data_IF_866734071096
#
_entry.id   IF_866734071096
#
_cell.length_a   1.000
_cell.length_b   1.000
_cell.length_c   1.000
_cell.angle_alpha   90.00
_cell.angle_beta   90.00
_cell.angle_gamma   90.00
#
_symmetry.space_group_name_H-M   'P 1'
#
loop_
_entity.id
_entity.type
_entity.pdbx_description
1 polymer ?
#
# COMPACT_ATOMS: atom_id res chain seq x y z
N UNK A 1 -15.99 -70.15 54.07
CA UNK A 1 -16.27 -68.67 53.93
C UNK A 1 -15.33 -68.15 52.90
N UNK A 2 -15.65 -67.72 51.88
CA UNK A 2 -14.32 -66.99 50.63
C UNK A 2 -15.13 -66.00 50.46
N UNK A 3 -13.48 -65.14 51.35
CA UNK A 3 -13.16 -63.62 51.15
C UNK A 3 -13.13 -63.57 49.43
N UNK A 4 -13.64 -62.72 49.05
CA UNK A 4 -13.48 -61.82 47.89
C UNK A 4 -12.98 -60.80 47.62
N UNK A 5 -11.65 -60.61 47.26
CA UNK A 5 -10.94 -58.81 47.50
C UNK A 5 -11.03 -58.87 46.37
N UNK A 6 -11.86 -57.68 46.04
CA UNK A 6 -12.11 -56.36 45.16
C UNK A 6 -10.92 -55.34 44.91
N UNK A 7 -10.42 -55.66 43.87
CA UNK A 7 -8.91 -54.59 43.56
C UNK A 7 -9.56 -53.27 42.90
N UNK A 8 -10.01 -52.37 43.45
CA UNK A 8 -10.19 -51.43 42.46
C UNK A 8 -8.66 -50.56 41.85
N UNK A 9 -8.85 -51.02 40.47
CA UNK A 9 -8.40 -50.34 39.54
C UNK A 9 -8.23 -48.46 39.15
N UNK A 10 -7.57 -47.78 40.14
CA UNK A 10 -8.01 -46.56 39.94
C UNK A 10 -6.84 -45.86 38.42
N UNK A 11 -7.81 -45.69 37.64
CA UNK A 11 -7.46 -45.78 36.03
C UNK A 11 -7.20 -43.63 36.79
N UNK A 12 -5.84 -43.25 36.75
CA UNK A 12 -5.44 -41.66 36.86
C UNK A 12 -5.68 -41.71 34.84
N UNK A 13 -6.64 -41.36 34.65
CA UNK A 13 -6.73 -40.31 33.52
C UNK A 13 -5.89 -39.35 33.42
N UNK A 14 -4.97 -38.99 33.49
CA UNK A 14 -3.99 -37.99 33.48
C UNK A 14 -4.62 -37.13 31.71
N UNK A 15 -5.43 -36.28 32.36
CA UNK A 15 -5.76 -35.32 31.36
C UNK A 15 -4.54 -34.55 31.09
N UNK A 16 -3.56 -34.77 30.07
CA UNK A 16 -2.97 -34.10 29.58
C UNK A 16 -4.17 -32.54 28.98
N UNK A 17 -3.72 -31.23 29.81
CA UNK A 17 -3.84 -30.26 29.35
C UNK A 17 -3.10 -30.10 27.80
N UNK A 18 -3.55 -30.05 27.10
CA UNK A 18 -3.27 -30.29 25.37
C UNK A 18 -2.71 -28.23 25.34
N UNK A 19 -1.45 -28.00 25.99
CA UNK A 19 -1.27 -26.57 26.21
C UNK A 19 -0.98 -26.58 24.48
N UNK A 20 -1.86 -25.21 23.71
CA UNK A 20 -1.66 -24.91 22.83
C UNK A 20 0.16 -24.30 22.84
N UNK A 21 0.52 -24.51 21.97
CA UNK A 21 2.19 -24.00 21.76
C UNK A 21 2.48 -22.60 22.05
N UNK A 22 3.07 -21.77 22.48
CA UNK A 22 3.73 -20.19 22.32
C UNK A 22 4.98 -19.94 21.60
N UNK A 23 5.02 -18.96 20.99
CA UNK A 23 6.41 -18.26 20.87
C UNK A 23 7.46 -18.30 22.72
N UNK A 24 8.37 -19.01 22.13
CA UNK A 24 9.39 -18.49 22.87
C UNK A 24 10.43 -17.71 22.08
N UNK A 25 10.20 -16.27 22.65
CA UNK A 25 11.09 -15.34 21.79
C UNK A 25 12.57 -14.52 22.66
N UNK A 26 12.76 -15.61 23.77
CA UNK A 26 13.82 -15.19 24.44
C UNK A 26 15.34 -15.17 24.21
N UNK A 27 15.69 -16.26 23.23
CA UNK A 27 16.52 -16.29 22.10
C UNK A 27 16.65 -16.79 20.93
N UNK A 28 16.97 -16.47 19.77
CA UNK A 28 17.03 -17.42 18.57
C UNK A 28 16.64 -18.97 18.24
N UNK A 29 17.52 -19.65 19.02
CA UNK A 29 17.36 -21.00 19.05
C UNK A 29 15.92 -21.44 20.17
N UNK A 30 15.65 -20.63 20.96
CA UNK A 30 14.48 -20.73 21.37
C UNK A 30 12.86 -20.35 20.75
N UNK A 31 13.34 -19.25 19.77
CA UNK A 31 12.16 -18.87 19.09
C UNK A 31 12.20 -19.62 17.87
N UNK A 32 13.14 -20.25 17.24
CA UNK A 32 13.12 -21.91 16.27
C UNK A 32 12.72 -22.81 16.97
N UNK A 33 12.71 -23.23 17.95
CA UNK A 33 12.31 -24.52 18.20
C UNK A 33 10.47 -24.09 19.00
N UNK A 34 10.37 -22.99 19.38
CA UNK A 34 8.98 -22.63 19.55
C UNK A 34 8.52 -22.60 18.43
N UNK A 35 8.56 -21.69 17.43
CA UNK A 35 8.17 -22.22 15.97
C UNK A 35 8.02 -23.45 15.04
N UNK A 36 9.19 -24.27 15.25
CA UNK A 36 8.48 -25.45 14.64
C UNK A 36 7.66 -26.18 15.52
N UNK A 37 7.80 -26.59 17.17
CA UNK A 37 7.06 -26.81 17.63
C UNK A 37 5.03 -26.59 17.08
N UNK A 38 4.91 -25.17 16.66
CA UNK A 38 4.04 -24.44 16.76
C UNK A 38 3.49 -25.07 14.92
N UNK A 39 4.32 -25.11 14.02
CA UNK A 39 4.17 -25.03 13.09
C UNK A 39 3.72 -26.88 12.45
N UNK A 40 4.34 -27.60 13.33
CA UNK A 40 4.13 -29.22 13.32
C UNK A 40 2.65 -29.24 13.97
N UNK A 41 2.14 -28.42 14.51
CA UNK A 41 0.40 -28.57 14.62
C UNK A 41 -0.26 -28.03 13.91
N UNK A 42 0.21 -27.26 12.83
CA UNK A 42 -0.86 -26.10 11.91
C UNK A 42 -1.44 -27.06 10.92
N UNK A 43 -2.53 -26.86 10.86
CA UNK A 43 -2.41 -26.82 8.89
C UNK A 43 -1.84 -25.86 8.02
N UNK A 44 -1.37 -26.78 6.97
CA UNK A 44 -0.52 -25.87 5.80
C UNK A 44 -1.36 -24.74 5.38
N UNK A 45 -2.81 -24.42 5.69
CA UNK A 45 -3.20 -23.23 5.52
C UNK A 45 -2.66 -22.24 6.54
N UNK A 46 -2.86 -22.55 7.91
CA UNK A 46 -2.63 -21.77 9.09
C UNK A 46 -1.02 -21.72 9.20
N UNK A 47 -0.29 -22.66 8.64
CA UNK A 47 1.31 -22.36 8.59
C UNK A 47 1.55 -20.95 7.16
N UNK A 48 0.90 -20.93 6.54
CA UNK A 48 1.16 -19.55 5.62
C UNK A 48 0.51 -18.73 6.17
N UNK A 49 -0.77 -18.62 6.48
CA UNK A 49 -1.39 -17.65 7.40
C UNK A 49 0.15 -16.99 8.57
N UNK A 50 0.60 -17.81 9.47
CA UNK A 50 1.59 -17.58 10.28
C UNK A 50 2.52 -17.08 9.78
N UNK A 51 2.71 -17.76 9.01
CA UNK A 51 4.44 -17.16 7.71
C UNK A 51 3.92 -15.28 7.45
N UNK A 52 2.47 -15.28 6.84
CA UNK A 52 2.39 -14.07 6.66
C UNK A 52 2.17 -12.88 7.58
N UNK A 53 2.01 -13.07 8.78
CA UNK A 53 1.88 -12.81 10.09
C UNK A 53 3.05 -12.49 10.87
N UNK A 54 4.36 -13.27 10.44
CA UNK A 54 5.14 -12.83 11.09
C UNK A 54 6.42 -12.00 9.75
N UNK A 55 6.03 -12.09 9.09
CA UNK A 55 6.83 -11.20 7.77
C UNK A 55 6.28 -9.85 7.74
N UNK A 56 4.88 -10.12 8.58
CA UNK A 56 4.40 -8.56 8.43
C UNK A 56 4.58 -7.68 9.92
N UNK A 57 4.83 -8.43 11.03
CA UNK A 57 5.74 -7.75 12.16
C UNK A 57 7.13 -7.95 11.89
N UNK A 58 7.93 -8.54 11.02
CA UNK A 58 9.18 -8.12 10.72
C UNK A 58 9.39 -6.78 10.25
N UNK A 59 8.61 -6.23 9.13
CA UNK A 59 8.48 -5.66 8.63
C UNK A 59 8.31 -3.96 9.22
N UNK A 60 8.30 -4.10 10.34
CA UNK A 60 7.73 -3.34 11.44
C UNK A 60 6.36 -2.95 11.85
N UNK A 61 5.39 -3.94 11.47
CA UNK A 61 3.79 -3.70 11.55
C UNK A 61 3.19 -3.57 10.52
N UNK A 62 2.05 -3.20 10.81
CA UNK A 62 1.20 -2.74 9.51
C UNK A 62 1.10 -1.50 9.41
N UNK A 63 1.88 0.05 10.13
CA UNK A 63 1.86 0.80 10.34
C UNK A 63 3.42 1.17 9.27
N UNK A 64 3.98 0.95 9.67
CA UNK A 64 5.68 0.87 9.07
C UNK A 64 5.46 0.28 7.80
N UNK A 65 4.74 -0.81 7.79
CA UNK A 65 5.02 -1.49 6.23
C UNK A 65 4.32 -0.17 5.30
N UNK A 66 3.05 0.23 5.67
CA UNK A 66 2.93 1.79 5.16
C UNK A 66 3.71 2.38 4.42
N UNK A 67 4.67 2.94 5.49
CA UNK A 67 5.33 3.85 4.92
C UNK A 67 6.83 2.73 3.96
N UNK A 68 6.97 1.93 4.52
CA UNK A 68 8.04 0.81 3.97
C UNK A 68 7.31 1.14 2.14
N UNK A 69 5.70 0.52 2.51
CA UNK A 69 5.37 0.25 1.13
C UNK A 69 5.82 1.78 -0.12
N UNK A 70 5.34 2.68 0.70
CA UNK A 70 4.99 3.66 -0.48
C UNK A 70 6.30 4.48 -0.35
N UNK A 71 7.65 4.16 0.37
CA UNK A 71 9.20 4.30 0.09
C UNK A 71 9.77 3.53 -1.10
N UNK A 72 8.82 2.18 -1.17
CA UNK A 72 9.63 1.01 -1.85
C UNK A 72 8.85 0.43 -2.43
N UNK A 73 7.68 0.59 -3.42
CA UNK A 73 6.68 0.04 -4.59
C UNK A 73 7.25 -1.31 -4.77
N UNK A 74 8.57 -1.68 -5.01
CA UNK A 74 9.40 -2.68 -6.21
C UNK A 74 9.46 -3.70 -5.18
N UNK A 75 9.50 -3.75 -3.84
CA UNK A 75 10.25 -4.23 -2.93
C UNK A 75 9.04 -5.12 -1.82
N UNK A 76 7.71 -4.71 -2.51
CA UNK A 76 6.81 -5.50 -2.00
C UNK A 76 6.63 -7.07 -2.33
N UNK A 77 6.72 -6.69 -3.22
CA UNK A 77 6.83 -7.87 -4.98
C UNK A 77 7.57 -8.66 -4.33
N UNK A 78 9.02 -8.75 -3.41
CA UNK A 78 10.34 -9.42 -3.63
C UNK A 78 10.29 -10.04 -1.92
N UNK A 79 9.51 -9.33 -0.92
CA UNK A 79 9.20 -9.88 0.16
C UNK A 79 8.57 -10.92 0.60
N UNK A 80 8.05 -12.02 -0.38
CA UNK A 80 7.66 -13.54 -0.36
C UNK A 80 8.83 -14.36 -0.74
N UNK A 81 10.09 -13.03 -1.12
CA UNK A 81 10.92 -14.08 -1.49
C UNK A 81 12.20 -14.23 -0.39
N UNK A 82 11.48 -14.08 0.87
CA UNK A 82 12.79 -13.42 2.25
C UNK A 82 13.30 -14.70 2.95
N UNK A 83 12.99 -15.65 2.52
CA UNK A 83 13.89 -16.96 2.98
C UNK A 83 15.70 -16.92 2.68
N UNK A 84 16.26 -15.87 2.72
CA UNK A 84 17.29 -15.32 2.67
C UNK A 84 17.51 -13.74 3.12
N UNK A 85 17.43 -13.47 4.08
CA UNK A 85 17.07 -11.95 4.77
C UNK A 85 18.70 -12.08 6.17
N UNK A 86 19.94 -11.79 5.74
CA UNK A 86 20.65 -11.82 5.90
C UNK A 86 21.27 -11.81 7.39
N UNK A 87 20.10 -11.00 8.67
CA UNK A 87 20.25 -11.54 9.69
C UNK A 87 18.88 -11.50 10.32
N UNK A 88 18.59 -12.74 10.85
CA UNK A 88 17.41 -13.44 11.49
C UNK A 88 16.99 -12.69 13.35
N UNK A 89 18.01 -12.13 13.37
CA UNK A 89 18.25 -11.72 14.80
C UNK A 89 17.58 -10.00 14.92
N UNK A 90 18.08 -9.35 13.76
CA UNK A 90 17.42 -8.48 13.98
C UNK A 90 15.88 -8.33 13.59
N UNK A 91 15.20 -9.03 12.65
CA UNK A 91 13.44 -9.49 12.92
C UNK A 91 13.46 -9.91 14.04
N UNK A 92 13.90 -10.97 14.62
CA UNK A 92 13.49 -11.53 16.20
C UNK A 92 13.00 -10.41 17.44
N UNK A 93 14.16 -8.75 17.31
CA UNK A 93 14.25 -7.89 18.39
C UNK A 93 12.76 -6.88 17.85
N UNK A 94 12.47 -6.72 16.71
CA UNK A 94 11.19 -5.83 16.15
C UNK A 94 10.42 -7.21 16.53
N UNK A 95 10.14 -8.51 16.55
CA UNK A 95 8.64 -8.98 16.61
C UNK A 95 8.53 -9.78 17.81
N UNK A 96 9.52 -9.17 19.09
CA UNK A 96 10.26 -10.24 20.06
C UNK A 96 8.51 -9.70 21.32
N UNK A 97 8.27 -8.66 21.41
CA UNK A 97 7.28 -7.65 22.43
C UNK A 97 5.46 -8.22 21.55
N UNK A 98 5.94 -8.83 20.47
CA UNK A 98 4.59 -9.04 19.71
C UNK A 98 3.88 -10.33 19.94
N UNK A 99 5.31 -11.48 19.92
CA UNK A 99 4.80 -12.76 19.61
C UNK A 99 5.14 -13.86 20.63
N UNK A 100 6.30 -13.00 21.83
CA UNK A 100 6.36 -13.68 23.14
C UNK A 100 5.31 -13.89 23.98
N UNK A 101 5.42 -15.39 24.10
CA UNK A 101 3.96 -15.98 24.88
C UNK A 101 2.78 -16.36 24.60
N UNK A 102 2.73 -15.70 23.02
CA UNK A 102 1.64 -16.18 22.36
C UNK A 102 1.59 -17.12 21.22
N UNK A 103 0.37 -17.74 21.31
CA UNK A 103 -0.04 -18.96 20.21
C UNK A 103 0.27 -18.62 18.77
N UNK A 104 0.22 -19.11 17.82
CA UNK A 104 -0.01 -18.67 16.43
C UNK A 104 -1.42 -18.03 16.10
N UNK A 105 -2.69 -18.68 16.36
CA UNK A 105 -3.87 -17.40 16.41
C UNK A 105 -3.95 -16.74 16.76
N UNK A 106 -2.85 -16.58 18.04
CA UNK A 106 -3.22 -15.12 18.86
C UNK A 106 -2.25 -13.97 18.21
N UNK A 107 -1.28 -14.49 17.39
CA UNK A 107 -0.20 -14.02 16.34
C UNK A 107 -1.32 -13.67 15.25
N UNK A 108 -1.62 -14.05 14.34
CA UNK A 108 -2.67 -14.25 13.22
C UNK A 108 -3.40 -12.59 13.88
N UNK A 109 -4.24 -12.88 14.61
CA UNK A 109 -5.34 -11.84 15.14
C UNK A 109 -5.00 -10.70 15.58
N UNK A 110 -3.57 -10.85 15.76
CA UNK A 110 -2.99 -9.66 16.21
C UNK A 110 -2.48 -9.09 15.05
N UNK A 111 -2.16 -9.23 13.91
CA UNK A 111 -1.54 -8.90 12.66
C UNK A 111 -2.80 -8.51 11.74
N UNK A 112 -3.88 -8.98 12.23
CA UNK A 112 -5.04 -9.14 10.97
C UNK A 112 -5.78 -7.79 11.55
N UNK A 113 -5.85 -7.74 12.78
CA UNK A 113 -6.78 -6.68 13.79
C UNK A 113 -5.83 -4.92 13.44
N UNK A 114 -4.59 -4.96 13.42
CA UNK A 114 -3.42 -4.30 12.81
C UNK A 114 -3.73 -3.44 11.65
N UNK A 115 -3.78 -4.53 10.81
CA UNK A 115 -4.11 -4.87 9.47
C UNK A 115 -5.47 -3.85 9.38
N UNK A 116 -6.42 -3.87 9.70
CA UNK A 116 -8.03 -3.60 10.04
C UNK A 116 -7.85 -1.94 10.08
N UNK A 117 -7.26 -1.81 11.50
CA UNK A 117 -6.79 -0.33 12.30
C UNK A 117 -5.91 0.18 10.64
N UNK A 118 -5.09 -0.52 10.34
CA UNK A 118 -4.38 0.66 9.07
C UNK A 118 -4.79 0.66 7.91
N UNK A 119 -6.15 -0.19 7.18
CA UNK A 119 -6.89 -0.05 6.64
C UNK A 119 -7.67 1.40 6.77
N UNK A 120 -8.39 0.93 8.46
CA UNK A 120 -9.19 2.07 8.24
C UNK A 120 -8.77 3.73 8.43
N UNK A 121 -7.58 3.64 8.57
CA UNK A 121 -7.14 5.18 9.12
C UNK A 121 -6.97 5.88 7.60
N UNK A 122 -5.75 4.74 6.83
CA UNK A 122 -5.72 5.00 5.61
C UNK A 122 -6.87 5.17 4.55
N UNK A 123 -7.95 4.66 4.54
CA UNK A 123 -9.14 5.02 3.82
C UNK A 123 -9.85 6.36 4.57
N UNK A 124 -9.68 6.70 6.12
CA UNK A 124 -10.23 8.30 6.22
C UNK A 124 -9.02 9.01 5.90
N UNK A 125 -7.99 9.02 5.86
CA UNK A 125 -6.98 9.49 5.19
C UNK A 125 -7.65 10.18 3.76
N UNK A 126 -8.12 9.09 3.03
CA UNK A 126 -7.88 9.03 1.82
C UNK A 126 -9.32 9.92 1.55
N UNK A 127 -10.56 9.46 2.06
CA UNK A 127 -11.76 10.07 1.56
C UNK A 127 -11.53 11.70 2.43
N UNK A 128 -10.80 12.37 3.42
CA UNK A 128 -10.77 13.72 3.91
C UNK A 128 -10.00 14.12 2.65
N UNK A 129 -8.48 13.48 1.84
CA UNK A 129 -7.69 13.90 0.86
C UNK A 129 -8.35 14.07 -0.39
N UNK A 130 -9.53 13.29 -0.56
CA UNK A 130 -10.43 13.15 -1.94
C UNK A 130 -11.57 14.90 -1.91
N UNK A 131 -11.77 14.92 -0.96
CA UNK A 131 -13.07 15.94 -0.74
C UNK A 131 -11.34 17.52 -0.92
N UNK A 132 -10.68 17.36 -0.40
CA UNK A 132 -9.64 18.55 -0.91
C UNK A 132 -9.28 18.46 -2.50
N UNK A 133 -8.97 17.66 -3.26
CA UNK A 133 -8.71 17.46 -4.48
C UNK A 133 -9.81 17.79 -5.41
N UNK A 134 -10.88 17.59 -4.84
CA UNK A 134 -12.25 18.08 -5.30
C UNK A 134 -12.37 19.53 -5.33
N UNK A 135 -12.19 19.86 -4.55
CA UNK A 135 -12.24 21.36 -4.68
C UNK A 135 -11.10 22.33 -5.77
N UNK A 136 -10.31 21.78 -6.44
CA UNK A 136 -9.21 21.78 -7.30
C UNK A 136 -10.10 21.76 -8.75
N UNK A 137 -10.30 23.08 -9.76
CA UNK A 137 -11.05 22.98 -10.92
C UNK A 137 -9.93 23.27 -12.09
N UNK A 138 -9.93 22.02 -13.10
CA UNK A 138 -9.17 22.55 -14.17
C UNK A 138 -10.32 22.51 -15.17
N UNK A 139 -9.52 23.73 -15.75
CA UNK A 139 -10.78 24.38 -17.08
C UNK A 139 -9.78 24.20 -18.12
N UNK A 140 -10.14 24.02 -19.49
CA UNK A 140 -10.07 24.55 -20.64
C UNK A 140 -8.51 23.63 -21.18
N UNK A 141 -8.42 22.21 -20.86
CA UNK A 141 -7.59 21.42 -20.64
C UNK A 141 -7.38 21.05 -22.90
N UNK A 142 -5.88 21.85 -23.10
CA UNK A 142 -5.95 21.27 -24.30
C UNK A 142 -4.51 21.02 -24.73
N UNK A 143 -4.26 19.90 -25.41
CA UNK A 143 -3.54 19.19 -26.17
C UNK A 143 -2.47 20.11 -27.38
N UNK A 144 -1.80 20.64 -27.40
CA UNK A 144 -1.06 21.01 -27.96
C UNK A 144 0.54 20.51 -28.72
N UNK A 145 0.29 20.55 -30.15
CA UNK A 145 2.17 19.86 -30.47
C UNK A 145 2.22 20.92 -31.55
N UNK A 146 3.31 21.87 -31.38
CA UNK A 146 4.13 22.62 -31.99
C UNK A 146 5.09 22.17 -33.06
N UNK A 147 5.08 22.18 -34.06
CA UNK A 147 6.38 22.23 -35.16
C UNK A 147 6.74 22.90 -36.19
N UNK A 148 6.86 24.14 -35.32
CA UNK A 148 7.38 25.21 -35.55
C UNK A 148 8.67 24.73 -35.14
N UNK A 149 10.27 24.67 -36.13
CA UNK A 149 11.30 25.19 -36.38
C UNK A 149 12.05 23.95 -35.56
N UNK A 150 11.68 23.27 -36.62
CA UNK A 150 12.81 21.76 -36.18
C UNK A 150 12.65 21.09 -34.70
N UNK A 151 12.10 21.68 -33.78
CA UNK A 151 11.91 21.29 -32.48
C UNK A 151 9.76 20.80 -32.65
N UNK A 152 9.97 19.82 -32.70
CA UNK A 152 8.63 19.55 -32.03
C UNK A 152 8.33 19.69 -31.01
N UNK A 153 7.65 20.49 -29.75
CA UNK A 153 7.15 20.62 -28.78
C UNK A 153 5.26 19.98 -28.72
N UNK A 154 5.10 18.69 -27.88
CA UNK A 154 3.93 18.93 -27.35
C UNK A 154 3.65 19.22 -25.90
N UNK A 155 2.61 19.93 -25.83
CA UNK A 155 2.32 20.91 -24.71
C UNK A 155 0.91 20.25 -23.78
N UNK A 156 0.50 20.14 -22.66
CA UNK A 156 -0.62 20.44 -22.12
C UNK A 156 -0.76 21.74 -21.95
N UNK A 157 -1.98 22.72 -22.03
CA UNK A 157 -2.21 23.95 -21.54
C UNK A 157 -3.75 23.73 -21.03
N UNK A 158 -4.02 24.12 -20.08
CA UNK A 158 -5.16 24.47 -18.78
C UNK A 158 -5.07 25.30 -17.89
N UNK A 159 -6.12 25.72 -17.48
CA UNK A 159 -6.15 26.52 -15.95
C UNK A 159 -6.53 25.70 -14.87
N UNK A 160 -6.10 25.86 -13.59
CA UNK A 160 -6.10 25.43 -12.19
C UNK A 160 -6.66 26.37 -11.69
N UNK A 161 -7.73 26.42 -10.97
CA UNK A 161 -8.26 27.10 -9.99
C UNK A 161 -8.12 25.88 -8.31
N UNK A 162 -7.49 26.98 -7.86
CA UNK A 162 -7.23 26.32 -6.48
C UNK A 162 -8.60 26.88 -5.07
N UNK A 163 -9.31 25.61 -5.72
CA UNK A 163 -10.73 25.76 -4.32
C UNK A 163 -10.23 25.12 -2.78
N UNK A 164 -9.04 24.60 -2.84
CA UNK A 164 -8.99 23.83 -1.15
C UNK A 164 -8.56 25.04 -0.33
N UNK A 165 -8.16 24.87 0.86
CA UNK A 165 -8.32 25.74 1.90
C UNK A 165 -6.62 25.94 2.13
N UNK A 166 -5.37 25.26 1.31
CA UNK A 166 -4.24 25.48 1.75
C UNK A 166 -3.91 25.54 0.69
N UNK A 167 -2.70 26.89 0.18
CA UNK A 167 -1.29 27.00 -0.84
C UNK A 167 -0.88 25.68 -1.29
N UNK A 168 -1.05 25.56 -2.76
CA UNK A 168 0.18 24.56 -2.97
C UNK A 168 0.89 24.39 -3.66
N UNK A 169 2.30 24.03 -3.81
CA UNK A 169 3.41 24.11 -4.60
C UNK A 169 3.75 23.17 -5.63
N UNK A 170 2.98 22.08 -5.64
CA UNK A 170 2.93 20.93 -6.28
C UNK A 170 1.79 20.32 -7.28
N UNK A 171 1.12 20.08 -8.32
CA UNK A 171 -0.02 19.52 -8.90
C UNK A 171 0.51 18.75 -9.44
N UNK A 172 -0.39 17.22 -8.89
CA UNK A 172 0.00 15.93 -10.02
C UNK A 172 -1.74 15.58 -10.71
N UNK A 173 -1.30 14.94 -11.69
CA UNK A 173 -2.65 14.88 -12.74
C UNK A 173 -2.35 13.70 -13.34
N UNK A 174 -3.72 13.15 -13.56
CA UNK A 174 -3.74 11.98 -14.68
C UNK A 174 -4.15 12.59 -15.88
N UNK A 175 -3.79 12.09 -17.19
CA UNK A 175 -4.32 12.58 -18.39
C UNK A 175 -4.73 11.94 -18.85
N UNK A 176 -6.03 12.34 -20.02
CA UNK A 176 -6.39 11.13 -20.84
C UNK A 176 -6.34 11.90 -21.93
N UNK A 177 -5.97 11.12 -23.51
CA UNK A 177 -6.00 12.14 -24.77
C UNK A 177 -6.75 11.07 -25.49
N UNK A 178 -7.91 11.48 -25.94
CA UNK A 178 -8.94 10.93 -27.21
C UNK A 178 -9.11 11.67 -28.16
N UNK A 179 -9.07 10.80 -29.46
CA UNK A 179 -9.20 11.68 -30.51
C UNK A 179 -10.62 11.83 -30.85
N UNK A 180 -11.27 12.99 -31.74
CA UNK A 180 -12.90 12.55 -32.09
C UNK A 180 -13.28 11.61 -32.61
N UNK A 181 -14.46 10.72 -32.05
CA UNK A 181 -15.25 9.45 -32.62
C UNK A 181 -14.81 8.39 -32.10
N UNK A 182 -13.70 8.51 -31.40
CA UNK A 182 -13.01 7.19 -30.55
C UNK A 182 -13.52 6.93 -28.76
N UNK A 183 -12.97 5.99 -28.44
CA UNK A 183 -14.19 5.51 -27.32
C UNK A 183 -12.52 5.35 -26.37
N UNK A 184 -11.84 4.69 -27.20
CA UNK A 184 -10.78 4.20 -26.59
C UNK A 184 -9.32 5.55 -26.47
N UNK A 185 -8.75 5.91 -25.22
CA UNK A 185 -7.67 7.02 -25.11
C UNK A 185 -6.94 6.76 -26.67
N UNK A 186 -6.00 7.47 -26.94
CA UNK A 186 -5.02 7.29 -27.65
C UNK A 186 -3.55 7.31 -26.75
N UNK A 187 -3.99 8.01 -25.80
CA UNK A 187 -2.77 8.14 -24.78
C UNK A 187 -3.23 8.15 -22.99
N UNK A 188 -2.72 7.64 -22.30
CA UNK A 188 -3.12 7.74 -20.64
C UNK A 188 -1.77 8.08 -19.58
N UNK A 189 -1.57 9.08 -19.26
CA UNK A 189 0.00 9.35 -18.55
C UNK A 189 -0.50 10.57 -17.43
N UNK A 190 0.76 9.91 -16.61
CA UNK A 190 0.51 11.49 -15.36
C UNK A 190 1.47 12.66 -16.20
N UNK A 191 1.12 13.78 -15.19
CA UNK A 191 1.36 15.00 -15.86
C UNK A 191 1.92 15.61 -14.10
N UNK A 192 3.19 16.50 -14.09
CA UNK A 192 3.52 16.49 -12.79
C UNK A 192 3.36 18.29 -12.87
N UNK A 193 2.95 19.42 -12.24
CA UNK A 193 3.27 20.62 -12.59
C UNK A 193 3.92 21.29 -11.20
N UNK A 194 4.90 21.96 -11.31
CA UNK A 194 5.08 22.73 -9.75
C UNK A 194 5.17 24.70 -10.11
N UNK A 195 4.18 24.84 -9.51
CA UNK A 195 4.33 26.26 -9.33
C UNK A 195 5.96 27.26 -8.89
N UNK A 196 5.85 28.08 -9.39
CA UNK A 196 6.74 29.29 -9.01
C UNK A 196 7.11 29.70 -7.61
N UNK A 197 5.33 30.00 -7.39
CA UNK A 197 5.14 30.48 -5.90
C UNK A 197 3.68 29.62 -5.50
N UNK A 198 3.79 29.49 -4.82
CA UNK A 198 2.68 28.41 -3.90
C UNK A 198 1.31 29.21 -4.29
N UNK A 199 0.45 28.54 -5.56
CA UNK A 199 -1.35 28.88 -5.95
C UNK A 199 -1.52 28.83 -4.62
N UNK A 200 -2.00 30.13 -4.25
CA UNK A 200 -3.10 30.40 -2.86
C UNK A 200 -4.43 29.60 -2.91
N UNK A 201 -5.13 29.69 -1.81
CA UNK A 201 -6.36 29.64 -2.13
C UNK A 201 -7.39 30.40 -2.79
N UNK A 202 -8.42 30.32 -3.31
CA UNK A 202 -8.99 30.87 -4.36
C UNK A 202 -8.01 31.20 -5.87
N UNK A 203 -7.43 31.21 -5.74
CA UNK A 203 -6.50 31.96 -6.65
C UNK A 203 -6.59 30.74 -8.16
N UNK A 204 -5.92 31.32 -8.87
CA UNK A 204 -6.71 30.87 -10.43
C UNK A 204 -4.72 31.18 -11.22
N UNK A 205 -4.61 29.65 -11.84
CA UNK A 205 -3.05 29.73 -12.75
C UNK A 205 -3.38 29.68 -14.43
N UNK A 206 -2.58 30.28 -15.18
CA UNK A 206 -2.65 29.18 -16.38
C UNK A 206 -1.05 28.73 -16.21
N UNK A 207 -1.55 27.23 -17.22
CA UNK A 207 -0.20 26.20 -16.95
C UNK A 207 0.02 26.04 -18.50
N UNK A 208 0.98 25.56 -18.47
CA UNK A 208 1.91 24.94 -19.80
C UNK A 208 2.47 24.25 -19.00
N UNK A 209 2.15 22.35 -19.56
CA UNK A 209 3.22 21.59 -19.03
C UNK A 209 4.07 21.09 -20.64
N UNK A 210 5.35 20.44 -20.68
CA UNK A 210 5.63 19.98 -21.45
C UNK A 210 5.65 18.27 -21.69
N UNK A 211 5.22 17.48 -22.36
CA UNK A 211 5.02 16.34 -22.68
C UNK A 211 5.90 15.57 -23.43
N UNK A 212 7.64 15.84 -22.94
CA UNK A 212 8.51 15.81 -23.74
C UNK A 212 9.26 14.19 -23.28
N UNK A 213 9.07 13.64 -21.87
CA UNK A 213 9.85 12.34 -21.24
C UNK A 213 9.64 11.36 -22.32
N UNK A 214 10.09 10.32 -22.64
CA UNK A 214 9.95 8.91 -22.94
C UNK A 214 8.42 8.23 -21.98
N UNK A 215 7.20 8.21 -22.81
CA UNK A 215 6.22 7.46 -21.71
C UNK A 215 4.55 7.75 -23.37
N UNK A 216 3.63 7.72 -22.56
CA UNK A 216 2.41 7.72 -23.01
C UNK A 216 2.25 8.27 -24.17
N UNK A 217 2.26 9.66 -23.41
CA UNK A 217 2.97 11.21 -24.42
C UNK A 217 3.79 11.00 -25.64
N UNK A 218 4.59 10.16 -25.74
CA UNK A 218 5.86 9.90 -26.99
C UNK A 218 5.56 8.75 -27.66
N UNK A 219 3.75 8.20 -27.55
CA UNK A 219 3.69 7.07 -28.41
C UNK A 219 4.11 7.58 -29.91
N UNK A 220 4.35 6.77 -30.60
CA UNK A 220 4.11 7.17 -32.48
C UNK A 220 2.83 7.88 -33.32
N UNK A 221 1.47 7.08 -32.39
CA UNK A 221 0.54 6.97 -32.81
C UNK A 221 -0.04 8.52 -32.74
N UNK A 222 0.62 9.17 -31.84
CA UNK A 222 0.40 10.97 -31.43
C UNK A 222 0.72 11.43 -32.67
N UNK A 223 1.70 11.48 -33.14
CA UNK A 223 2.06 11.83 -34.59
C UNK A 223 1.17 12.52 -35.44
N UNK A 224 0.25 12.07 -35.91
CA UNK A 224 -0.55 12.07 -36.76
C UNK A 224 -2.11 12.88 -36.25
N UNK A 225 -2.21 12.99 -35.11
CA UNK A 225 -3.81 13.96 -34.33
C UNK A 225 -3.30 15.35 -33.80
N UNK A 226 -3.78 16.24 -34.44
CA UNK A 226 -4.59 17.39 -34.80
C UNK A 226 -5.08 18.03 -33.99
N UNK A 227 -6.47 17.33 -33.51
CA UNK A 227 -7.30 17.61 -32.50
C UNK A 227 -7.54 16.39 -31.79
N UNK A 228 -7.76 16.47 -30.44
CA UNK A 228 -7.65 15.37 -29.48
C UNK A 228 -7.94 16.37 -28.55
N UNK A 229 -9.30 15.63 -27.67
CA UNK A 229 -10.11 15.92 -26.55
C UNK A 229 -8.63 15.68 -25.31
N UNK A 230 -8.53 16.60 -24.38
CA UNK A 230 -7.85 16.58 -23.64
C UNK A 230 -8.33 16.34 -22.33
N UNK A 231 -8.20 15.41 -21.50
CA UNK A 231 -8.88 15.41 -19.58
C UNK A 231 -8.09 15.16 -19.04
N UNK A 232 -7.75 16.47 -17.94
CA UNK A 232 -7.02 16.28 -16.88
C UNK A 232 -7.88 15.98 -15.60
N UNK A 233 -7.29 15.39 -14.73
CA UNK A 233 -7.69 14.99 -13.41
C UNK A 233 -6.88 14.83 -11.98
N UNK A 234 -7.15 16.01 -10.96
CA UNK A 234 -6.21 16.06 -10.22
C UNK A 234 -6.13 14.73 -9.39
N UNK A 235 -4.52 13.96 -9.58
CA UNK A 235 -4.91 12.93 -8.41
C UNK A 235 -3.92 13.14 -7.59
N UNK A 236 -3.49 14.36 -7.13
CA UNK A 236 -2.57 14.97 -5.65
C UNK A 236 -1.78 16.00 -6.26
N UNK A 237 -1.60 16.43 -4.62
CA UNK A 237 -0.70 17.34 -4.42
C UNK A 237 0.08 17.76 -3.51
N UNK A 238 1.18 18.73 -3.75
CA UNK A 238 1.81 18.91 -2.34
C UNK A 238 2.00 20.50 -1.60
N UNK A 239 1.81 20.27 -0.59
CA UNK A 239 1.06 21.84 0.05
C UNK A 239 2.50 22.79 -0.48
N UNK A 240 2.12 23.90 0.48
CA UNK A 240 3.63 25.13 0.45
C UNK A 240 4.90 24.53 0.76
N UNK A 241 4.74 23.66 1.92
CA UNK A 241 5.78 22.60 2.41
C UNK A 241 6.22 21.71 1.51
N UNK A 242 5.99 21.54 0.37
CA UNK A 242 5.86 20.23 -0.14
C UNK A 242 5.80 18.99 0.17
N UNK A 243 4.81 19.19 1.57
CA UNK A 243 4.14 17.91 1.71
C UNK A 243 3.29 17.16 1.05
N UNK A 244 3.34 15.92 0.87
CA UNK A 244 2.38 15.27 -0.34
C UNK A 244 0.26 15.58 0.41
N UNK A 245 -0.54 15.40 -0.15
CA UNK A 245 -1.98 15.09 0.62
C UNK A 245 -2.16 13.94 0.98
N UNK A 246 -2.20 13.37 -0.74
CA UNK A 246 -2.33 11.60 0.12
C UNK A 246 -1.13 10.94 -0.39
N UNK A 247 -1.34 10.51 1.17
CA UNK A 247 0.12 9.61 1.37
C UNK A 247 0.26 8.04 1.18
N UNK A 248 -0.38 7.75 1.07
CA UNK A 248 -1.68 6.45 0.33
C UNK A 248 -1.91 6.31 -0.72
N UNK A 249 -0.94 5.45 -1.65
CA UNK A 249 -1.56 4.98 -3.27
C UNK A 249 -2.62 3.79 -3.00
N UNK A 250 -3.45 3.95 -4.10
CA UNK A 250 -4.54 2.86 -3.98
C UNK A 250 -4.20 1.53 -3.70
N UNK A 251 -2.31 1.25 -4.48
CA UNK A 251 -2.32 -0.39 -4.91
C UNK A 251 -1.52 -0.69 -3.48
N UNK A 252 -1.27 0.49 -2.60
CA UNK A 252 -0.82 -0.28 -1.01
C UNK A 252 -2.08 -0.67 -0.47
N UNK A 253 -3.34 0.44 -0.80
CA UNK A 253 -4.55 0.26 0.15
C UNK A 253 -5.55 -1.35 -0.02
N UNK A 254 -4.87 -1.53 -1.45
CA UNK A 254 -5.53 -3.00 -2.24
C UNK A 254 -4.47 -3.95 -1.65
N UNK A 255 -2.99 -4.14 -1.13
CA UNK A 255 -1.74 -4.65 -1.00
C UNK A 255 -2.26 -5.21 0.60
N UNK A 256 -2.91 -4.10 1.38
CA UNK A 256 -2.84 -4.09 2.65
C UNK A 256 -4.37 -5.20 2.76
N UNK A 257 -5.45 -4.73 2.23
CA UNK A 257 -6.70 -5.43 1.99
C UNK A 257 -6.16 -7.24 1.98
N UNK A 258 -5.62 -7.43 0.40
CA UNK A 258 -5.45 -8.79 0.56
C UNK A 258 -4.47 -9.87 1.75
N UNK A 259 -3.75 -8.76 2.12
CA UNK A 259 -2.92 -9.24 3.34
C UNK A 259 -4.02 -9.38 4.55
N UNK A 260 -4.61 -8.87 4.71
CA UNK A 260 -6.21 -8.86 6.05
C UNK A 260 -6.93 -10.09 5.58
N UNK A 261 -7.22 -10.11 4.25
CA UNK A 261 -8.58 -11.21 3.68
C UNK A 261 -7.72 -12.51 4.05
N UNK A 262 -6.44 -12.82 3.45
CA UNK A 262 -5.58 -14.04 3.60
C UNK A 262 -5.61 -14.51 5.18
N UNK A 263 -5.39 -13.51 5.96
CA UNK A 263 -5.46 -13.55 7.45
C UNK A 263 -6.78 -14.04 8.20
N UNK A 264 -7.53 -13.58 7.45
CA UNK A 264 -8.68 -13.65 8.14
C UNK A 264 -9.84 -15.04 7.56
N UNK A 265 -9.13 -15.57 6.75
CA UNK A 265 -9.83 -17.10 6.17
C UNK A 265 -10.65 -16.83 4.69
N UNK A 266 -10.61 -15.46 3.94
CA UNK A 266 -10.94 -14.41 3.12
C UNK A 266 -10.93 -15.77 1.59
#
# INVERSE_FOLDING_TARGET
>A
MRTLCFAVAFSLALAACDHEPTFDASSLPAYQKSLSEIKARLSAEDQRKLQLALLTLAAGGAADYTAFALANPLSIANMEALDGIANPLIFLDRMRSRIEGRSAAAVIRHVADDLDYAISRAEAQTSGAEKELAAFIIENPRYRWDRSKGNSRRTAEFSVYNGSTMPISRIYLSGELTAPGRRTPLAVGDLTYRFGNPLQPGAQQQVTVELGTPGAWTAKQLETVYDADLKLKVCNIDDANGKRLLAVNTDVLDTLRRKRDVLRGG
#
